data_IF_421449250714
#
_entry.id   IF_421449250714
#
_cell.length_a   1.000
_cell.length_b   1.000
_cell.length_c   1.000
_cell.angle_alpha   90.00
_cell.angle_beta   90.00
_cell.angle_gamma   90.00
#
_symmetry.space_group_name_H-M   'P 1'
#
loop_
_entity.id
_entity.type
_entity.pdbx_description
1 polymer ?
#
# COMPACT_ATOMS: atom_id res chain seq x y z
N UNK A 1 -19.42 -16.95 -14.54
CA UNK A 1 -19.61 -16.68 -13.24
C UNK A 1 -17.99 -16.83 -12.82
N UNK A 2 -16.97 -17.09 -13.76
CA UNK A 2 -15.44 -17.24 -13.53
C UNK A 2 -14.57 -16.09 -14.08
N UNK A 3 -15.22 -14.97 -15.15
CA UNK A 3 -14.96 -13.67 -15.39
C UNK A 3 -14.86 -12.79 -14.44
N UNK A 4 -15.80 -12.42 -13.60
CA UNK A 4 -16.02 -11.84 -12.10
C UNK A 4 -15.28 -12.11 -11.15
N UNK A 5 -14.89 -13.21 -10.94
CA UNK A 5 -14.09 -13.84 -9.69
C UNK A 5 -12.64 -13.64 -10.68
N UNK A 6 -12.12 -14.12 -11.71
CA UNK A 6 -10.76 -13.21 -12.44
C UNK A 6 -10.89 -11.97 -12.31
N UNK A 7 -11.60 -10.80 -12.48
CA UNK A 7 -11.74 -9.56 -12.14
C UNK A 7 -11.37 -8.83 -10.90
N UNK A 8 -11.99 -9.49 -10.23
CA UNK A 8 -11.88 -9.21 -8.80
C UNK A 8 -9.95 -10.08 -8.10
N UNK A 9 -9.89 -11.35 -8.85
CA UNK A 9 -8.88 -11.52 -8.36
C UNK A 9 -7.42 -10.56 -8.59
N UNK A 10 -7.40 -9.92 -9.76
CA UNK A 10 -6.51 -9.56 -10.96
C UNK A 10 -6.52 -7.97 -9.99
N UNK A 11 -7.78 -7.27 -9.60
CA UNK A 11 -7.61 -6.28 -9.20
C UNK A 11 -7.34 -6.19 -7.81
N UNK A 12 -7.17 -7.52 -6.74
CA UNK A 12 -6.60 -8.11 -5.56
C UNK A 12 -5.00 -7.56 -6.15
N UNK A 13 -4.51 -8.54 -6.91
CA UNK A 13 -3.42 -8.57 -7.06
C UNK A 13 -2.64 -7.52 -7.17
N UNK A 14 -3.26 -6.76 -8.22
CA UNK A 14 -2.48 -5.17 -8.36
C UNK A 14 -2.69 -4.36 -7.52
N UNK A 15 -3.49 -4.40 -6.81
CA UNK A 15 -4.06 -3.59 -5.27
C UNK A 15 -2.42 -4.22 -4.01
N UNK A 16 -2.69 -5.18 -4.15
CA UNK A 16 -1.40 -5.92 -2.96
C UNK A 16 0.29 -5.49 -3.35
N UNK A 17 -0.09 -5.47 -5.37
CA UNK A 17 1.71 -5.46 -5.73
C UNK A 17 1.88 -3.59 -5.60
N UNK A 18 0.98 -2.94 -5.68
CA UNK A 18 0.95 -1.23 -5.42
C UNK A 18 1.30 -1.00 -3.89
N UNK A 19 0.34 -1.83 -3.04
CA UNK A 19 1.04 -1.52 -1.48
C UNK A 19 2.66 -1.76 -1.09
N UNK A 20 2.66 -3.04 -1.86
CA UNK A 20 4.28 -3.53 -1.77
C UNK A 20 5.13 -2.57 -1.91
N UNK A 21 5.26 -2.06 -3.52
CA UNK A 21 5.76 -0.90 -4.30
C UNK A 21 5.48 0.22 -3.45
N UNK A 22 5.04 0.84 -2.57
CA UNK A 22 4.63 1.72 -1.56
C UNK A 22 5.27 1.65 -0.62
N UNK A 23 5.16 0.49 0.28
CA UNK A 23 6.16 0.09 1.63
C UNK A 23 7.98 0.12 1.13
N UNK A 24 7.79 -0.50 0.03
CA UNK A 24 9.61 0.22 -0.24
C UNK A 24 10.16 1.63 -0.99
N UNK A 25 9.16 2.04 -1.94
CA UNK A 25 9.62 3.35 -2.32
C UNK A 25 9.65 4.31 -0.54
N UNK A 26 8.61 3.89 0.68
CA UNK A 26 9.08 4.69 2.03
C UNK A 26 10.03 3.84 2.76
N UNK A 27 10.73 2.99 1.95
CA UNK A 27 11.76 2.40 2.82
C UNK A 27 11.68 1.29 4.59
N UNK A 28 10.18 1.22 3.82
CA UNK A 28 9.90 0.06 4.83
C UNK A 28 9.59 -1.17 4.77
N UNK A 29 10.28 -1.79 4.99
CA UNK A 29 10.46 -3.34 5.09
C UNK A 29 9.40 -4.10 5.65
N UNK A 30 8.32 -4.94 4.30
CA UNK A 30 7.31 -5.67 4.63
C UNK A 30 7.27 -6.62 5.39
N UNK A 31 8.54 -7.83 5.28
CA UNK A 31 9.23 -8.59 6.59
C UNK A 31 8.91 -7.94 7.87
N UNK A 32 9.86 -7.20 8.04
CA UNK A 32 9.79 -6.47 9.66
C UNK A 32 8.25 -6.09 9.79
N UNK A 33 7.47 -5.48 9.43
CA UNK A 33 6.12 -4.93 9.49
C UNK A 33 5.16 -6.72 9.53
N UNK A 34 5.58 -7.82 9.27
CA UNK A 34 4.58 -8.78 9.24
C UNK A 34 5.41 -9.29 10.49
N UNK A 35 6.99 -9.25 10.76
CA UNK A 35 7.38 -10.28 12.26
C UNK A 35 6.61 -9.19 13.27
N UNK A 36 6.53 -8.18 13.13
CA UNK A 36 5.89 -6.78 14.51
C UNK A 36 4.46 -7.30 14.64
N UNK A 37 3.85 -7.92 13.26
CA UNK A 37 2.26 -7.86 13.69
C UNK A 37 1.79 -9.31 14.44
N UNK A 38 1.74 -9.42 15.86
CA UNK A 38 1.40 -10.69 16.52
C UNK A 38 0.54 -10.92 16.15
N UNK A 39 -0.14 -11.24 15.45
CA UNK A 39 -1.65 -11.81 15.10
C UNK A 39 -2.41 -10.94 13.86
N UNK A 40 -1.49 -10.75 12.79
CA UNK A 40 -1.55 -10.45 11.44
C UNK A 40 -2.97 -9.31 11.21
N UNK A 41 -3.10 -8.42 12.86
CA UNK A 41 -4.36 -7.47 12.65
C UNK A 41 -3.58 -6.16 11.75
N UNK A 42 -2.47 -5.49 12.21
CA UNK A 42 -2.05 -4.95 11.26
C UNK A 42 -2.06 -4.59 9.75
N UNK A 43 -1.76 -5.89 9.74
CA UNK A 43 -0.90 -5.85 8.44
C UNK A 43 -2.97 -6.47 7.27
N UNK A 44 -3.87 -6.90 8.08
CA UNK A 44 -4.71 -6.99 7.72
C UNK A 44 -5.82 -6.07 7.53
N UNK A 45 -5.65 -4.88 8.77
CA UNK A 45 -6.18 -4.03 8.15
C UNK A 45 -5.56 -2.87 7.31
N UNK A 46 -4.33 -2.75 6.92
CA UNK A 46 -3.74 -2.25 5.89
C UNK A 46 -4.23 -2.51 4.42
N UNK A 47 -4.11 -3.91 4.46
CA UNK A 47 -4.63 -4.22 3.14
C UNK A 47 -6.19 -4.40 2.61
N UNK A 48 -6.96 -4.56 3.53
CA UNK A 48 -8.57 -3.77 4.03
C UNK A 48 -8.40 -2.87 3.41
N UNK A 49 -7.55 -1.76 3.78
CA UNK A 49 -7.85 -0.25 3.87
C UNK A 49 -7.18 -0.30 2.20
N UNK A 50 -6.31 -0.37 1.87
CA UNK A 50 -5.70 -0.64 0.57
C UNK A 50 -6.81 -1.31 -0.48
N UNK A 51 -7.17 -2.27 -0.74
CA UNK A 51 -8.58 -3.06 -1.71
C UNK A 51 -9.64 -1.58 -1.85
N UNK A 52 -9.93 -1.03 -0.47
CA UNK A 52 -10.93 -0.10 -0.64
C UNK A 52 -10.79 1.14 -0.69
N UNK A 53 -9.59 1.45 -0.97
CA UNK A 53 -8.98 3.05 -1.42
C UNK A 53 -9.22 3.24 -2.77
N UNK A 54 -9.87 4.43 -3.15
CA UNK A 54 -10.00 5.22 -3.91
C UNK A 54 -9.27 6.12 -4.80
N UNK A 55 -8.50 6.40 -3.75
CA UNK A 55 -6.89 6.97 -4.70
C UNK A 55 -6.17 6.21 -5.02
N UNK A 56 -6.31 4.68 -6.00
CA UNK A 56 -5.51 3.78 -6.52
C UNK A 56 -4.57 4.55 -7.50
N UNK A 57 -5.94 5.37 -8.30
CA UNK A 57 -4.93 5.75 -9.97
C UNK A 57 -3.87 6.83 -9.29
N UNK A 58 -3.98 7.59 -8.35
CA UNK A 58 -2.91 8.39 -7.67
C UNK A 58 -1.81 7.57 -7.17
N UNK A 59 -1.81 6.84 -6.61
CA UNK A 59 -1.02 5.81 -5.80
C UNK A 59 -0.12 5.45 -7.32
N UNK A 60 -0.62 5.02 -8.32
CA UNK A 60 0.22 4.39 -9.41
C UNK A 60 0.89 5.62 -10.17
N UNK A 61 0.17 6.93 -9.72
CA UNK A 61 1.26 8.24 -10.82
C UNK A 61 2.14 8.64 -9.85
N UNK A 62 1.71 8.41 -8.48
CA UNK A 62 2.89 8.83 -7.17
C UNK A 62 4.41 7.65 -7.30
N UNK A 63 4.03 6.80 -7.73
CA UNK A 63 4.93 5.36 -7.63
C UNK A 63 5.80 5.56 -9.01
N UNK A 64 4.82 6.08 -9.94
CA UNK A 64 5.85 6.38 -11.18
C UNK A 64 6.76 7.34 -11.08
N UNK A 65 6.36 8.31 -10.20
CA UNK A 65 7.51 9.37 -10.39
C UNK A 65 6.60 10.72 -10.69
N UNK A 66 5.12 10.71 -11.01
CA UNK A 66 4.59 11.55 -12.12
C UNK A 66 4.05 12.61 -11.11
N UNK A 67 4.22 12.75 -9.79
CA UNK A 67 3.26 13.68 -9.24
C UNK A 67 4.13 14.05 -7.68
N UNK A 68 5.31 14.76 -8.84
CA UNK A 68 6.72 15.93 -7.72
C UNK A 68 5.28 16.46 -6.76
N UNK A 69 6.04 16.09 -5.39
CA UNK A 69 5.66 17.08 -3.91
C UNK A 69 4.20 16.56 -3.80
N UNK A 70 4.14 15.49 -4.27
CA UNK A 70 2.45 14.80 -3.05
C UNK A 70 3.52 14.09 -2.27
N UNK A 71 3.02 14.10 -1.15
CA UNK A 71 3.27 13.38 -0.07
C UNK A 71 2.26 12.15 0.24
N UNK A 72 3.10 10.69 0.66
CA UNK A 72 2.06 9.67 0.70
C UNK A 72 0.57 10.19 1.51
N UNK A 73 0.88 11.06 2.58
CA UNK A 73 0.18 11.14 3.57
C UNK A 73 -1.16 11.56 2.66
N UNK A 74 -1.02 12.51 1.72
CA UNK A 74 -2.04 13.39 1.50
C UNK A 74 -3.14 12.76 0.73
N UNK A 75 -2.69 11.45 0.63
CA UNK A 75 -3.78 10.80 -0.50
C UNK A 75 -4.19 9.02 -0.07
N UNK A 76 -2.45 8.57 0.98
CA UNK A 76 -2.74 7.03 1.21
C UNK A 76 -3.09 6.91 2.31
N UNK A 77 -4.30 5.78 2.47
CA UNK A 77 -5.10 5.37 3.86
C UNK A 77 -3.96 4.73 4.73
N UNK A 78 -3.00 4.23 4.36
CA UNK A 78 -2.19 3.76 4.74
C UNK A 78 -0.35 4.55 5.32
N UNK A 79 -0.76 5.57 4.61
CA UNK A 79 0.49 6.23 5.12
C UNK A 79 1.16 6.35 6.71
N UNK A 80 0.39 6.36 7.18
CA UNK A 80 0.44 6.26 9.13
C UNK A 80 0.67 5.23 9.77
N UNK A 81 0.18 4.40 8.61
CA UNK A 81 0.69 2.92 9.04
C UNK A 81 2.11 2.27 8.24
N UNK A 82 2.27 3.13 7.40
CA UNK A 82 3.20 2.59 6.65
C UNK A 82 4.66 3.88 6.94
N UNK A 83 4.56 4.62 7.94
CA UNK A 83 5.65 5.10 8.66
C UNK A 83 4.99 5.94 10.31
N UNK A 84 5.98 5.70 11.30
CA UNK A 84 6.56 6.60 11.42
C UNK A 84 8.92 5.35 11.46
N UNK A 85 8.83 5.75 9.86
CA UNK A 85 10.84 5.66 10.04
C UNK A 85 11.19 7.09 9.33
N UNK A 86 10.89 7.72 10.27
CA UNK A 86 11.70 9.11 9.90
C UNK A 86 13.37 8.46 9.52
N UNK A 87 13.92 8.77 8.44
CA UNK A 87 14.76 8.84 7.94
C UNK A 87 16.24 10.03 7.98
N UNK A 88 16.69 9.87 8.92
CA UNK A 88 17.43 10.94 8.60
C UNK A 88 19.15 9.79 8.55
N UNK A 89 19.84 9.89 7.90
CA UNK A 89 20.70 9.10 7.68
C UNK A 89 20.67 8.05 6.42
#
# INVERSE_FOLDING_TARGET
MFAALNAWLSRRNTRLSQMNRMMEARGVDPAHVMGHDMMGCRTRAAISACLQCRSAALCRRWLAGSEPGLAPRDFCPNAERFGDVDRPH
#
